data_IF_243805473423
#
_entry.id   IF_243805473423
#
_cell.length_a   1.000
_cell.length_b   1.000
_cell.length_c   1.000
_cell.angle_alpha   90.00
_cell.angle_beta   90.00
_cell.angle_gamma   90.00
#
_symmetry.space_group_name_H-M   'P 1'
#
loop_
_entity.id
_entity.type
_entity.pdbx_description
1 polymer ?
#
# COMPACT_ATOMS: atom_id res chain seq x y z
N UNK A 1 -9.72 -1.95 15.73
CA UNK A 1 -9.74 -2.13 14.19
C UNK A 1 -9.25 -0.40 13.75
N UNK A 2 -8.12 -0.76 12.88
CA UNK A 2 -7.94 0.30 12.17
C UNK A 2 -7.63 0.13 10.96
N UNK A 3 -8.17 1.15 10.67
CA UNK A 3 -9.23 1.48 8.90
C UNK A 3 -8.36 2.32 8.34
N UNK A 4 -7.81 2.43 6.85
CA UNK A 4 -6.78 3.34 6.76
C UNK A 4 -6.84 3.67 4.81
N UNK A 5 -6.97 4.69 4.39
CA UNK A 5 -6.79 5.24 3.11
C UNK A 5 -5.97 6.28 2.98
N UNK A 6 -4.80 5.61 3.03
CA UNK A 6 -3.35 7.09 2.89
C UNK A 6 -2.97 7.50 1.58
N UNK A 7 -2.55 8.55 1.32
CA UNK A 7 -2.27 8.56 0.43
C UNK A 7 -0.80 7.45 -0.42
N UNK A 8 -1.38 7.37 -1.97
CA UNK A 8 -0.38 6.38 -2.27
C UNK A 8 0.04 6.66 -3.53
N UNK A 9 0.22 8.09 -4.36
CA UNK A 9 1.36 8.74 -4.88
C UNK A 9 2.48 9.46 -4.54
N UNK A 10 3.24 8.90 -5.33
CA UNK A 10 4.41 9.85 -5.15
C UNK A 10 4.65 11.23 -5.65
N UNK A 11 4.26 12.02 -4.80
CA UNK A 11 4.11 13.30 -4.90
C UNK A 11 5.74 14.65 -4.87
N UNK A 12 5.87 14.56 -6.25
CA UNK A 12 7.32 16.00 -5.96
C UNK A 12 6.76 16.72 -5.26
N UNK A 13 5.98 17.28 -5.28
CA UNK A 13 5.56 18.61 -4.44
C UNK A 13 5.10 18.27 -3.27
N UNK A 14 5.68 17.10 -2.79
CA UNK A 14 4.96 16.82 -1.09
C UNK A 14 3.99 17.25 -0.65
N UNK A 15 2.79 17.25 -1.37
CA UNK A 15 1.43 17.73 -1.12
C UNK A 15 1.20 16.72 -0.07
N UNK A 16 1.03 16.63 1.16
CA UNK A 16 0.60 15.50 2.23
C UNK A 16 -0.90 15.33 2.01
N UNK A 17 -1.83 15.66 1.23
CA UNK A 17 -3.19 14.90 0.67
C UNK A 17 -2.92 13.97 -0.39
N UNK A 18 -1.60 13.44 -0.89
CA UNK A 18 -1.07 13.03 -2.27
C UNK A 18 -0.19 12.29 -2.15
N UNK A 19 0.78 12.69 -1.19
CA UNK A 19 1.96 12.03 -1.18
C UNK A 19 2.20 11.02 -0.11
N UNK A 20 2.13 9.69 -1.03
CA UNK A 20 2.46 8.78 -0.26
C UNK A 20 3.81 8.38 0.51
N UNK A 21 4.74 9.16 -0.22
CA UNK A 21 6.25 8.82 0.12
C UNK A 21 6.65 7.73 -0.11
N UNK A 22 8.42 8.17 -0.22
CA UNK A 22 9.15 7.06 -1.10
C UNK A 22 9.02 7.40 -2.43
N UNK A 23 9.88 6.57 -3.19
CA UNK A 23 9.83 6.51 -4.44
C UNK A 23 8.90 6.17 -5.31
N UNK A 24 7.78 5.53 -4.72
CA UNK A 24 6.64 4.76 -5.56
C UNK A 24 5.38 5.55 -4.68
N UNK A 25 5.57 5.95 -3.94
CA UNK A 25 4.01 6.48 -2.97
C UNK A 25 3.77 5.57 -2.20
N UNK A 26 4.64 4.74 -1.84
CA UNK A 26 4.19 3.04 -1.06
C UNK A 26 4.58 3.19 0.53
N UNK A 27 5.12 4.55 1.12
CA UNK A 27 6.00 4.41 1.95
C UNK A 27 5.11 4.04 3.42
N UNK A 28 4.09 5.38 3.37
CA UNK A 28 3.30 5.24 4.41
C UNK A 28 2.47 4.09 4.81
N UNK A 29 1.63 3.37 3.94
CA UNK A 29 0.98 2.26 3.48
C UNK A 29 1.77 1.30 4.30
N UNK A 30 3.45 1.16 4.39
CA UNK A 30 4.31 0.26 4.83
C UNK A 30 4.29 0.75 6.08
N UNK A 31 4.43 2.42 6.83
CA UNK A 31 4.43 2.42 7.98
C UNK A 31 3.24 2.20 8.56
N UNK A 32 2.08 2.36 8.13
CA UNK A 32 0.42 2.08 8.76
C UNK A 32 0.61 0.84 9.14
N UNK A 33 1.14 -0.25 7.99
CA UNK A 33 0.78 -1.45 8.44
C UNK A 33 1.44 -2.03 9.49
N UNK A 34 2.91 -1.91 10.03
CA UNK A 34 3.72 -1.86 10.76
C UNK A 34 2.90 -1.42 12.24
N UNK A 35 2.90 0.05 12.36
CA UNK A 35 2.69 0.88 13.43
C UNK A 35 1.35 -0.15 13.69
N UNK A 36 -0.04 -0.09 13.02
CA UNK A 36 -1.02 -0.85 13.22
C UNK A 36 -0.75 -2.67 13.80
N UNK A 37 -0.52 -3.37 13.29
CA UNK A 37 0.39 -4.72 13.55
C UNK A 37 0.93 -4.10 14.65
N UNK A 38 1.65 -3.40 15.30
CA UNK A 38 2.63 -3.04 16.76
C UNK A 38 1.50 -2.84 17.59
N UNK A 39 -0.23 -2.20 17.43
CA UNK A 39 -0.64 -1.68 18.30
C UNK A 39 -2.10 -2.76 18.69
N UNK A 40 -2.22 -3.09 17.69
CA UNK A 40 -4.00 -4.04 17.35
C UNK A 40 -3.36 -5.26 18.53
N UNK A 41 -4.41 -5.46 19.14
CA UNK A 41 -4.25 -6.62 20.13
C UNK A 41 -5.15 -7.57 19.22
N UNK A 42 -4.75 -9.05 20.17
CA UNK A 42 -5.12 -10.31 19.28
C UNK A 42 -6.73 -10.42 18.89
N UNK A 43 -6.52 -10.72 17.56
CA UNK A 43 -8.53 -10.39 17.00
C UNK A 43 -8.72 -9.48 16.55
N UNK A 44 -7.56 -8.35 16.57
CA UNK A 44 -8.02 -7.17 16.17
C UNK A 44 -7.15 -7.70 14.39
N UNK A 45 -8.48 -6.41 13.75
CA UNK A 45 -8.25 -6.16 12.70
C UNK A 45 -7.45 -4.57 12.11
N UNK A 46 -6.66 -4.93 10.45
CA UNK A 46 -6.19 -3.99 9.83
C UNK A 46 -7.38 -4.16 8.60
N UNK A 47 -7.54 -2.98 8.15
CA UNK A 47 -8.16 -2.80 6.49
C UNK A 47 -7.15 -1.72 5.99
N UNK A 48 -6.67 -1.85 4.83
CA UNK A 48 -5.80 -0.93 4.69
C UNK A 48 -6.27 -0.70 2.84
N UNK A 49 -6.88 0.19 2.23
CA UNK A 49 -7.44 0.35 1.29
C UNK A 49 -6.23 1.53 0.37
N UNK A 50 -5.47 1.36 -0.67
CA UNK A 50 -4.31 2.09 -1.05
C UNK A 50 -4.13 2.09 -2.82
N UNK A 51 -3.37 2.55 -3.48
CA UNK A 51 -2.91 2.22 -4.47
C UNK A 51 -1.44 1.97 -4.07
N UNK A 52 -1.18 0.80 -5.57
CA UNK A 52 0.13 -0.31 -5.68
C UNK A 52 0.50 -0.31 -6.93
N UNK A 53 1.74 0.45 -7.69
CA UNK A 53 2.26 1.05 -8.85
C UNK A 53 2.45 -1.38 -9.07
N UNK A 54 2.36 -1.40 -10.59
CA UNK A 54 2.50 -2.61 -10.96
C UNK A 54 3.97 -2.39 -11.91
N UNK A 55 4.70 -3.25 -11.63
CA UNK A 55 6.59 -3.30 -11.93
C UNK A 55 6.36 -4.86 -12.77
N UNK A 56 6.57 -5.00 -14.06
CA UNK A 56 6.60 -6.69 -15.07
C UNK A 56 5.24 -7.19 -14.05
N UNK A 57 4.32 -6.86 -14.27
CA UNK A 57 3.20 -7.70 -13.62
C UNK A 57 3.42 -7.96 -12.27
N UNK A 58 4.19 -7.31 -11.30
CA UNK A 58 4.49 -7.39 -10.19
C UNK A 58 4.01 -6.18 -9.12
N UNK A 59 3.70 -6.16 -7.54
CA UNK A 59 3.02 -4.99 -6.37
C UNK A 59 4.18 -4.97 -5.58
N UNK A 60 5.12 -4.05 -5.89
CA UNK A 60 6.73 -3.81 -4.96
C UNK A 60 6.00 -3.65 -3.65
N UNK A 61 4.62 -2.91 -3.43
CA UNK A 61 3.89 -3.02 -1.93
C UNK A 61 3.81 -4.60 -1.26
N UNK A 62 3.09 -5.28 -2.47
CA UNK A 62 3.20 -6.72 -1.53
C UNK A 62 4.35 -7.09 -1.60
N UNK A 63 5.36 -7.29 -1.76
CA UNK A 63 6.98 -7.59 -1.71
C UNK A 63 7.31 -7.32 -0.25
N UNK A 64 7.11 -5.74 -0.40
CA UNK A 64 7.57 -4.99 0.77
C UNK A 64 6.43 -5.23 1.93
N UNK A 65 5.52 -5.62 2.12
CA UNK A 65 4.79 -5.81 3.41
C UNK A 65 4.94 -6.90 3.64
N UNK A 66 5.39 -8.10 2.88
CA UNK A 66 5.31 -9.20 3.53
C UNK A 66 6.61 -9.69 4.38
N UNK A 67 7.68 -8.84 4.77
CA UNK A 67 8.36 -9.05 6.23
C UNK A 67 7.80 -8.17 7.13
N UNK A 68 6.73 -7.37 6.68
CA UNK A 68 5.92 -6.89 7.99
C UNK A 68 5.25 -7.67 8.59
N UNK A 69 4.19 -8.36 7.48
CA UNK A 69 3.55 -9.48 7.99
C UNK A 69 3.77 -10.37 8.73
N UNK A 70 5.19 -11.19 8.38
CA UNK A 70 5.26 -11.97 9.18
C UNK A 70 6.12 -11.78 10.45
N UNK A 71 6.06 -10.37 10.64
CA UNK A 71 6.44 -10.05 12.18
C UNK A 71 5.31 -10.28 13.50
N UNK A 72 3.77 -10.50 12.98
CA UNK A 72 3.03 -11.31 13.73
C UNK A 72 2.47 -12.86 13.10
N UNK A 73 1.76 -13.73 14.12
CA UNK A 73 0.80 -14.56 13.83
C UNK A 73 -0.57 -13.23 13.11
N UNK A 74 -0.97 -13.75 11.83
CA UNK A 74 -1.76 -12.87 11.35
C UNK A 74 -1.90 -13.77 10.00
N UNK A 75 -3.09 -13.48 9.78
CA UNK A 75 -3.73 -14.17 8.09
C UNK A 75 -4.16 -12.35 7.28
N UNK A 76 -3.72 -12.70 6.29
CA UNK A 76 -3.65 -11.29 5.43
C UNK A 76 -4.50 -11.84 4.17
N UNK A 77 -5.00 -10.96 4.11
CA UNK A 77 -5.93 -11.37 2.09
C UNK A 77 -5.76 -10.02 1.38
N UNK A 78 -4.72 -10.03 0.27
CA UNK A 78 -5.30 -9.30 -0.66
C UNK A 78 -5.96 -9.40 -2.15
N UNK A 79 -6.91 -7.97 -2.26
CA UNK A 79 -7.61 -7.85 -3.82
C UNK A 79 -7.78 -7.05 -4.36
N UNK A 80 -7.48 -6.99 -5.46
CA UNK A 80 -7.47 -5.82 -6.29
C UNK A 80 -8.70 -5.31 -6.47
N UNK A 81 -8.93 -4.20 -6.64
CA UNK A 81 -10.60 -3.88 -6.16
C UNK A 81 -10.43 -2.73 -7.76
N UNK A 82 -9.18 -1.81 -8.36
CA UNK A 82 -9.22 -1.51 -9.39
C UNK A 82 -7.92 -2.29 -9.84
N UNK A 83 -7.87 -2.41 -11.05
CA UNK A 83 -6.80 -2.87 -11.65
C UNK A 83 -5.95 -1.29 -12.43
N UNK A 84 -6.93 -0.45 -12.60
CA UNK A 84 -5.93 0.81 -13.01
C UNK A 84 -6.66 2.09 -13.38
N UNK A 85 -5.95 2.69 -12.26
CA UNK A 85 -6.21 4.42 -12.01
C UNK A 85 -4.99 5.16 -12.26
N UNK A 86 -5.22 6.29 -11.97
CA UNK A 86 -4.15 7.80 -12.48
C UNK A 86 -2.70 7.23 -13.76
N UNK A 87 -3.74 6.64 -14.65
CA UNK A 87 -3.08 6.50 -16.07
C UNK A 87 -2.36 7.28 -16.53
N UNK A 88 -2.56 9.18 -16.21
CA UNK A 88 -1.63 10.19 -16.32
C UNK A 88 -0.71 10.06 -15.91
N UNK A 89 -0.36 9.42 -14.18
CA UNK A 89 1.06 9.24 -13.94
C UNK A 89 2.12 8.71 -14.31
N UNK A 90 1.41 7.90 -15.26
CA UNK A 90 2.62 6.73 -15.91
C UNK A 90 3.10 7.86 -16.87
N UNK A 91 3.01 9.11 -17.53
CA UNK A 91 3.65 9.83 -18.40
C UNK A 91 5.09 10.34 -18.15
N UNK A 92 4.94 10.23 -16.81
CA UNK A 92 6.13 10.75 -16.05
C UNK A 92 6.49 10.20 -14.87
N UNK A 93 7.82 10.67 -14.81
CA UNK A 93 8.64 9.72 -13.44
C UNK A 93 7.62 10.46 -11.89
N UNK A 94 7.76 9.66 -10.93
CA UNK A 94 8.24 8.09 -10.70
C UNK A 94 7.73 7.43 -11.82
N UNK A 95 6.64 7.39 -12.34
CA UNK A 95 5.91 6.24 -13.07
C UNK A 95 6.01 5.84 -14.28
N UNK A 96 7.67 6.35 -14.88
CA UNK A 96 7.56 6.17 -16.17
C UNK A 96 7.87 4.76 -16.39
N UNK A 97 8.05 3.88 -15.57
CA UNK A 97 8.24 2.82 -15.55
C UNK A 97 7.65 1.33 -14.97
N UNK A 98 6.37 2.04 -14.64
CA UNK A 98 5.46 1.62 -14.12
C UNK A 98 3.96 1.44 -15.18
N UNK A 99 4.00 -0.01 -15.36
CA UNK A 99 2.76 -0.79 -16.06
C UNK A 99 1.82 -0.12 -16.00
N UNK A 100 1.11 -0.09 -14.81
CA UNK A 100 -0.26 0.56 -14.05
C UNK A 100 0.46 0.82 -12.75
N UNK A 101 -1.50 1.51 -12.23
CA UNK A 101 -1.12 1.77 -10.55
C UNK A 101 -2.75 1.09 -10.43
N UNK A 102 -2.60 -0.02 -9.51
CA UNK A 102 -4.00 -0.47 -8.89
C UNK A 102 -4.66 0.10 -7.75
N UNK A 103 -5.49 0.19 -7.47
CA UNK A 103 -5.92 -0.16 -6.09
C UNK A 103 -6.29 -1.55 -5.13
N UNK A 104 -5.71 -1.59 -4.10
CA UNK A 104 -5.99 -2.71 -3.61
C UNK A 104 -6.40 -2.65 -2.08
N UNK A 105 -7.17 -3.68 -1.61
CA UNK A 105 -7.43 -3.85 -0.22
C UNK A 105 -6.51 -4.84 0.52
N UNK A 106 -6.20 -4.18 1.04
CA UNK A 106 -5.19 -5.37 2.26
C UNK A 106 -6.30 -5.64 3.51
N UNK A 107 -6.46 -7.04 3.95
CA UNK A 107 -6.85 -7.06 4.93
C UNK A 107 -6.01 -7.93 6.05
N UNK A 108 -6.22 -7.36 7.10
CA UNK A 108 -5.19 -8.45 7.90
C UNK A 108 -6.19 -8.85 9.55
N UNK A 109 -6.29 -9.67 9.54
CA UNK A 109 -6.87 -10.31 10.68
C UNK A 109 -5.91 -11.13 11.86
N UNK A 110 -5.04 -10.11 12.89
CA UNK A 110 -4.45 -10.25 13.87
C UNK A 110 -4.38 -11.41 15.06
N UNK A 111 -3.99 -12.69 14.80
CA UNK A 111 -4.26 -14.03 15.75
C UNK A 111 -4.10 -13.60 16.94
#
# INVERSE_FOLDING_TARGET
AVIANPPYLADRRARAYRDGGGALGIDLSLRITAEALARLSPGGQLVLYTGSPVIDGRHPLRDALAPILATRTCRATWRELDPDVFGEELEAAPYDHTDRIAVIALVVDVG
#
